data_IF_045727306546
#
_entry.id   IF_045727306546
#
_cell.length_a   1.000
_cell.length_b   1.000
_cell.length_c   1.000
_cell.angle_alpha   90.00
_cell.angle_beta   90.00
_cell.angle_gamma   90.00
#
_symmetry.space_group_name_H-M   'P 1'
#
loop_
_entity.id
_entity.type
_entity.pdbx_description
1 polymer ?
#
# COMPACT_ATOMS: atom_id res chain seq x y z
N UNK A 1 14.23 -8.40 17.23
CA UNK A 1 12.37 -8.12 18.45
C UNK A 1 11.81 -7.25 17.79
N UNK A 2 12.18 -6.44 17.00
CA UNK A 2 11.06 -5.45 16.54
C UNK A 2 10.50 -6.54 14.97
N UNK A 3 10.45 -7.24 14.45
CA UNK A 3 10.11 -7.60 13.44
C UNK A 3 9.07 -9.24 14.25
N UNK A 4 9.03 -9.19 15.41
CA UNK A 4 8.37 -10.09 16.00
C UNK A 4 7.18 -9.43 16.68
N UNK A 5 7.13 -7.87 17.15
CA UNK A 5 5.85 -7.17 17.33
C UNK A 5 5.33 -6.70 16.75
N UNK A 6 5.06 -6.44 15.35
CA UNK A 6 4.46 -6.15 14.41
C UNK A 6 3.66 -7.50 14.36
N UNK A 7 4.36 -8.37 14.02
CA UNK A 7 2.94 -9.70 13.54
C UNK A 7 2.26 -10.13 14.88
N UNK A 8 2.75 -9.78 16.24
CA UNK A 8 2.02 -10.21 17.45
C UNK A 8 0.59 -9.00 17.50
N UNK A 9 1.35 -7.61 17.22
CA UNK A 9 -0.25 -6.90 16.86
C UNK A 9 -1.11 -7.28 16.04
N UNK A 10 -1.13 -7.86 14.88
CA UNK A 10 -1.53 -8.44 13.78
C UNK A 10 -2.84 -9.61 14.25
N UNK A 11 -1.93 -10.31 15.09
CA UNK A 11 -2.64 -11.49 15.27
C UNK A 11 -3.70 -11.11 16.73
N UNK A 12 -3.41 -10.03 17.27
CA UNK A 12 -4.22 -9.33 18.41
C UNK A 12 -5.92 -8.61 18.08
N UNK A 13 -5.16 -8.19 16.49
CA UNK A 13 -6.53 -7.72 16.02
C UNK A 13 -7.55 -8.30 15.40
N UNK A 14 -7.28 -9.77 14.83
CA UNK A 14 -7.93 -10.81 14.33
C UNK A 14 -9.05 -11.50 15.20
N UNK A 15 -9.45 -10.55 16.19
CA UNK A 15 -11.14 -11.63 16.94
C UNK A 15 -10.98 -11.92 18.32
N UNK A 16 -12.18 -12.07 18.41
CA UNK A 16 -12.23 -12.72 20.36
C UNK A 16 -11.90 -14.12 20.38
N UNK A 17 -10.25 -14.54 20.85
CA UNK A 17 -9.57 -15.30 21.77
C UNK A 17 -10.12 -15.74 22.34
N UNK A 18 -10.98 -15.94 22.54
CA UNK A 18 -11.72 -16.84 24.05
C UNK A 18 -10.57 -18.05 24.16
N UNK A 19 -9.30 -17.75 25.09
CA UNK A 19 -8.00 -18.44 25.05
C UNK A 19 -7.28 -17.54 25.34
N UNK A 20 -6.64 -17.75 26.76
CA UNK A 20 -5.77 -16.57 27.57
C UNK A 20 -4.69 -16.99 26.66
N UNK A 21 -4.41 -16.24 25.94
CA UNK A 21 -3.16 -16.09 25.07
C UNK A 21 -1.95 -16.24 26.17
N UNK A 22 -1.28 -17.45 26.70
CA UNK A 22 -0.18 -17.51 27.46
C UNK A 22 1.07 -17.64 26.24
N UNK A 23 1.70 -16.57 26.42
CA UNK A 23 3.08 -15.96 25.73
C UNK A 23 3.63 -16.84 26.82
N UNK A 24 3.91 -18.31 26.63
CA UNK A 24 5.20 -18.97 27.49
C UNK A 24 6.16 -19.05 26.72
N UNK A 25 7.13 -18.96 27.29
CA UNK A 25 8.90 -18.41 26.73
C UNK A 25 9.30 -19.23 26.08
N UNK A 26 8.29 -19.88 25.42
CA UNK A 26 8.86 -20.81 24.28
C UNK A 26 7.38 -20.93 23.11
N UNK A 27 7.13 -20.19 21.71
CA UNK A 27 6.42 -20.56 21.72
C UNK A 27 6.15 -21.95 20.72
N UNK A 28 5.95 -22.76 21.25
CA UNK A 28 5.50 -23.81 21.10
C UNK A 28 4.23 -24.06 20.08
N UNK A 29 4.30 -23.83 18.66
CA UNK A 29 3.12 -24.13 18.34
C UNK A 29 3.29 -23.01 16.59
N UNK A 30 4.55 -22.09 16.58
CA UNK A 30 4.64 -21.14 15.45
C UNK A 30 5.67 -22.40 14.75
N UNK A 31 5.62 -23.17 13.42
CA UNK A 31 6.50 -23.84 12.41
C UNK A 31 7.22 -22.75 11.74
N UNK A 32 8.38 -22.16 12.31
CA UNK A 32 9.40 -21.40 10.99
C UNK A 32 9.72 -21.78 10.35
N UNK A 33 9.37 -22.24 8.94
CA UNK A 33 10.14 -22.88 7.64
C UNK A 33 11.19 -21.40 7.08
N UNK A 34 12.24 -22.10 7.16
CA UNK A 34 13.95 -21.53 7.21
C UNK A 34 13.68 -20.40 5.68
N UNK A 35 14.73 -20.17 5.59
CA UNK A 35 14.72 -17.99 5.02
C UNK A 35 14.38 -18.33 3.80
N UNK A 36 13.47 -19.42 3.22
CA UNK A 36 13.33 -19.71 1.86
C UNK A 36 11.53 -19.23 1.85
N UNK A 37 10.85 -19.65 2.82
CA UNK A 37 9.54 -19.60 3.24
C UNK A 37 9.06 -19.92 4.37
N UNK A 38 8.35 -18.73 4.69
CA UNK A 38 7.77 -18.43 6.09
C UNK A 38 6.31 -19.33 5.97
N UNK A 39 5.77 -20.10 6.87
CA UNK A 39 4.56 -20.62 7.33
C UNK A 39 4.37 -20.12 9.03
N UNK A 40 3.72 -19.51 9.13
CA UNK A 40 3.22 -19.16 10.23
C UNK A 40 2.03 -19.83 10.51
N UNK A 41 1.55 -20.91 11.50
CA UNK A 41 0.84 -21.01 11.74
C UNK A 41 0.68 -21.17 13.66
N UNK A 42 -0.01 -20.68 14.05
CA UNK A 42 0.15 -21.05 15.79
C UNK A 42 -0.46 -22.49 15.94
N UNK A 43 -0.04 -23.39 16.82
CA UNK A 43 -0.83 -24.79 16.52
C UNK A 43 -2.11 -24.51 17.29
N UNK A 44 -2.63 -25.16 17.02
CA UNK A 44 -4.20 -24.91 17.92
C UNK A 44 -5.16 -24.12 16.69
N UNK A 45 -4.60 -23.35 15.90
CA UNK A 45 -5.50 -22.39 14.74
C UNK A 45 -6.45 -23.41 13.55
N UNK A 46 -6.03 -24.67 13.71
CA UNK A 46 -6.83 -25.49 12.89
C UNK A 46 -6.65 -25.07 11.56
N UNK A 47 -5.43 -24.53 10.67
CA UNK A 47 -4.81 -24.41 9.51
C UNK A 47 -3.77 -25.18 9.05
N UNK A 48 -4.22 -26.76 8.90
CA UNK A 48 -3.26 -27.46 8.45
C UNK A 48 -3.05 -26.79 6.78
N UNK A 49 -2.18 -26.13 7.03
CA UNK A 49 -1.49 -25.72 5.58
C UNK A 49 -0.81 -26.57 4.98
N UNK A 50 -1.20 -27.56 4.19
CA UNK A 50 -0.59 -28.49 3.63
C UNK A 50 0.46 -28.58 3.46
N UNK A 51 1.46 -29.23 3.75
CA UNK A 51 3.01 -28.82 3.45
C UNK A 51 3.02 -28.91 1.79
N UNK A 52 2.15 -29.61 0.98
CA UNK A 52 2.34 -29.66 -0.36
C UNK A 52 1.84 -28.23 -0.93
N UNK A 53 1.17 -27.03 -0.35
CA UNK A 53 0.99 -25.81 -0.99
C UNK A 53 1.64 -25.42 -0.80
N UNK A 54 2.67 -24.98 0.44
CA UNK A 54 4.25 -24.57 0.69
C UNK A 54 4.90 -24.85 -0.57
N UNK A 55 4.99 -25.80 -0.35
CA UNK A 55 6.20 -26.70 -1.04
C UNK A 55 5.95 -26.48 -2.68
N UNK A 56 4.45 -26.03 -3.37
CA UNK A 56 4.22 -25.27 -4.68
C UNK A 56 5.13 -24.09 -4.95
N UNK A 57 4.76 -23.27 -3.79
CA UNK A 57 5.25 -21.81 -4.15
C UNK A 57 7.00 -21.75 -4.13
N UNK A 58 7.61 -22.95 -3.45
CA UNK A 58 8.90 -22.90 -3.47
C UNK A 58 9.45 -23.26 -5.22
N UNK A 59 8.57 -24.12 -5.37
CA UNK A 59 9.28 -25.14 -6.85
C UNK A 59 8.37 -24.87 -8.20
N UNK A 60 7.82 -23.49 -8.25
CA UNK A 60 7.22 -23.18 -9.42
C UNK A 60 8.55 -22.06 -9.87
N UNK A 61 9.27 -22.37 -10.69
CA UNK A 61 10.23 -21.92 -11.44
C UNK A 61 9.74 -21.03 -12.86
N UNK A 62 8.11 -21.03 -12.86
CA UNK A 62 7.57 -20.13 -13.68
C UNK A 62 7.62 -19.24 -13.67
N UNK A 63 8.80 -18.29 -14.44
CA UNK A 63 8.16 -16.97 -14.41
C UNK A 63 6.74 -16.24 -14.30
N UNK A 64 6.60 -15.26 -13.82
CA UNK A 64 5.09 -14.52 -13.39
C UNK A 64 4.60 -13.96 -14.87
N UNK A 65 5.46 -13.94 -15.86
CA UNK A 65 4.83 -13.24 -16.90
C UNK A 65 4.30 -14.53 -17.78
N UNK A 66 4.49 -15.59 -17.34
CA UNK A 66 4.18 -16.81 -18.44
C UNK A 66 3.07 -17.36 -17.68
N UNK A 67 2.80 -17.30 -16.47
CA UNK A 67 1.45 -17.86 -15.94
C UNK A 67 0.54 -16.56 -15.56
N UNK A 68 0.60 -15.39 -15.31
CA UNK A 68 -0.51 -14.18 -15.14
C UNK A 68 -1.92 -14.44 -16.34
N UNK A 69 -2.63 -14.05 -15.95
CA UNK A 69 -4.23 -13.72 -16.51
C UNK A 69 -4.23 -12.73 -16.90
N UNK A 70 -3.08 -11.26 -16.49
CA UNK A 70 -3.50 -10.17 -17.67
C UNK A 70 -2.91 -10.27 -19.13
N UNK A 71 -2.22 -11.44 -19.69
CA UNK A 71 -2.03 -11.98 -20.92
C UNK A 71 -2.07 -13.23 -21.55
N UNK A 72 -3.68 -13.30 -21.28
CA UNK A 72 -3.98 -14.59 -21.83
C UNK A 72 -3.44 -15.19 -22.86
N UNK A 73 -2.87 -14.34 -24.09
CA UNK A 73 -2.97 -14.73 -25.83
C UNK A 73 -0.94 -15.08 -25.40
N UNK A 74 -0.32 -14.40 -23.97
CA UNK A 74 0.88 -14.99 -24.03
C UNK A 74 1.72 -14.11 -25.28
N UNK A 75 1.11 -12.68 -25.68
CA UNK A 75 1.85 -11.89 -27.02
C UNK A 75 3.01 -11.02 -25.61
N UNK A 76 2.83 -10.63 -24.40
CA UNK A 76 3.92 -9.56 -24.01
C UNK A 76 3.18 -7.85 -23.38
N UNK A 77 1.71 -8.30 -23.77
CA UNK A 77 0.86 -6.98 -23.88
C UNK A 77 -0.43 -7.46 -22.88
N UNK A 78 -0.50 -6.52 -21.99
CA UNK A 78 -1.53 -6.67 -20.85
C UNK A 78 -2.58 -6.95 -22.05
N UNK A 79 -4.11 -7.53 -21.92
CA UNK A 79 -5.13 -7.60 -22.41
C UNK A 79 -6.03 -6.52 -23.38
N UNK A 80 -6.15 -5.86 -21.92
CA UNK A 80 -6.52 -4.16 -21.69
C UNK A 80 -6.14 -3.36 -22.90
N UNK A 81 -5.22 -3.14 -22.99
CA UNK A 81 -4.61 -2.27 -23.56
C UNK A 81 -4.07 -2.79 -25.63
N UNK A 82 -4.50 -3.71 -25.45
CA UNK A 82 -4.45 -4.55 -26.94
C UNK A 82 -5.94 -3.58 -28.14
N UNK A 83 -7.15 -3.67 -27.36
CA UNK A 83 -8.43 -3.10 -27.33
C UNK A 83 -8.52 -1.24 -27.44
N UNK A 84 -6.91 -0.88 -26.87
CA UNK A 84 -7.06 0.47 -26.05
C UNK A 84 -6.77 1.82 -27.31
N UNK A 85 -7.28 2.67 -27.63
CA UNK A 85 -7.27 3.39 -29.07
C UNK A 85 -6.72 4.90 -28.49
N UNK A 86 -5.53 5.59 -28.40
CA UNK A 86 -5.73 6.67 -27.96
C UNK A 86 -4.22 6.89 -27.34
N UNK A 87 -4.00 7.50 -26.54
CA UNK A 87 -2.19 8.01 -25.59
C UNK A 87 -2.41 7.71 -24.42
N UNK A 88 -1.42 6.61 -23.52
CA UNK A 88 -1.58 6.89 -22.20
C UNK A 88 0.23 6.31 -21.49
N UNK A 89 0.02 6.59 -20.65
CA UNK A 89 1.44 5.75 -19.91
C UNK A 89 1.24 4.62 -19.86
N UNK A 90 2.34 3.87 -20.35
CA UNK A 90 2.93 2.55 -20.35
C UNK A 90 3.81 2.31 -19.44
N UNK A 91 3.73 0.98 -19.06
CA UNK A 91 4.61 0.07 -17.63
C UNK A 91 5.43 -0.94 -19.03
N UNK A 92 6.59 -0.85 -18.73
CA UNK A 92 7.22 -1.95 -19.20
C UNK A 92 8.30 -3.02 -18.54
N UNK A 93 7.73 -3.60 -18.16
CA UNK A 93 8.69 -5.04 -17.49
C UNK A 93 9.58 -5.66 -17.58
N UNK A 94 10.77 -6.24 -17.75
CA UNK A 94 11.57 -6.41 -18.17
C UNK A 94 12.08 -8.04 -17.42
N UNK A 95 12.29 -8.55 -17.94
CA UNK A 95 13.07 -10.61 -17.48
C UNK A 95 14.33 -10.47 -17.08
N UNK A 96 14.52 -9.23 -17.07
CA UNK A 96 16.37 -9.00 -16.64
C UNK A 96 16.57 -7.87 -15.80
N UNK A 97 17.59 -7.52 -15.60
CA UNK A 97 17.85 -6.18 -14.35
C UNK A 97 17.89 -5.03 -15.80
N UNK A 98 16.99 -3.50 -15.91
CA UNK A 98 17.22 -2.63 -16.41
C UNK A 98 18.32 -1.95 -16.85
N UNK A 99 18.93 -2.42 -18.11
CA UNK A 99 20.60 -1.83 -18.32
C UNK A 99 19.93 -0.26 -19.08
N UNK A 100 21.20 -0.07 -19.05
CA UNK A 100 21.38 1.39 -20.43
C UNK A 100 21.75 1.21 -21.95
N UNK A 101 21.43 -0.48 -22.09
CA UNK A 101 20.85 -0.84 -23.91
C UNK A 101 19.73 -0.60 -23.54
N UNK A 102 18.95 -1.53 -22.50
CA UNK A 102 17.43 -1.38 -22.80
C UNK A 102 17.28 0.48 -22.95
N UNK A 103 17.19 1.28 -22.19
CA UNK A 103 17.07 2.79 -22.26
C UNK A 103 17.50 3.53 -23.53
N UNK A 104 18.63 2.90 -24.07
CA UNK A 104 18.97 3.33 -25.40
C UNK A 104 18.10 2.99 -26.59
N UNK A 105 17.60 1.63 -26.70
CA UNK A 105 16.08 1.11 -27.37
C UNK A 105 15.16 1.93 -27.67
N UNK A 106 14.14 2.76 -25.71
CA UNK A 106 13.39 3.70 -26.06
C UNK A 106 13.69 4.52 -26.54
N UNK A 107 14.92 5.54 -26.11
CA UNK A 107 15.77 6.73 -26.93
C UNK A 107 15.59 6.91 -28.43
N UNK A 108 16.12 5.38 -28.75
CA UNK A 108 15.71 5.09 -30.58
C UNK A 108 14.49 5.19 -30.98
N UNK A 109 13.57 5.03 -30.01
CA UNK A 109 12.32 5.04 -30.63
C UNK A 109 11.49 6.50 -30.02
N UNK A 110 12.23 7.27 -30.20
CA UNK A 110 11.89 8.72 -29.31
C UNK A 110 11.05 8.71 -27.78
N UNK A 111 10.92 7.86 -27.26
CA UNK A 111 9.84 7.75 -25.96
C UNK A 111 10.67 8.27 -25.01
N UNK A 112 10.00 8.61 -24.40
CA UNK A 112 10.34 9.54 -22.92
C UNK A 112 10.24 8.46 -22.14
N UNK A 113 11.49 8.54 -21.28
CA UNK A 113 11.47 7.53 -20.01
C UNK A 113 10.97 8.56 -18.99
N UNK A 114 9.68 8.37 -18.47
CA UNK A 114 10.09 9.37 -17.09
C UNK A 114 10.67 8.38 -15.70
N UNK A 115 10.58 7.51 -15.50
CA UNK A 115 11.29 6.46 -14.12
C UNK A 115 11.69 5.30 -14.45
N UNK A 116 12.41 4.41 -13.59
CA UNK A 116 12.82 3.45 -13.76
C UNK A 116 12.69 3.18 -12.30
N UNK A 117 12.24 1.58 -12.64
CA UNK A 117 11.31 1.04 -10.88
C UNK A 117 12.41 0.08 -10.88
N UNK A 118 13.23 -0.27 -10.10
CA UNK A 118 15.11 -1.10 -10.05
C UNK A 118 14.23 -2.63 -9.18
N UNK A 119 13.39 -2.70 -8.23
CA UNK A 119 13.23 -3.09 -7.36
C UNK A 119 11.84 -4.54 -8.12
N UNK A 120 11.27 -3.94 -9.36
CA UNK A 120 10.62 -4.59 -10.45
C UNK A 120 10.80 -4.70 -11.81
N UNK A 121 11.97 -4.70 -12.11
CA UNK A 121 12.87 -4.38 -12.96
C UNK A 121 12.30 -3.51 -14.65
N UNK A 122 11.49 -2.67 -14.26
CA UNK A 122 10.62 -1.96 -14.62
C UNK A 122 10.81 -0.48 -15.60
N UNK A 123 10.06 0.05 -16.58
CA UNK A 123 10.53 1.26 -16.86
C UNK A 123 9.38 2.02 -16.82
N UNK A 124 8.90 3.26 -16.00
CA UNK A 124 7.58 3.87 -16.73
C UNK A 124 7.70 5.06 -18.10
N UNK A 125 6.75 4.74 -18.83
CA UNK A 125 7.16 5.85 -20.35
C UNK A 125 5.42 6.68 -20.12
N UNK A 126 6.03 8.02 -20.37
CA UNK A 126 4.83 9.32 -20.54
C UNK A 126 3.78 8.63 -21.26
N UNK A 127 3.52 9.88 -22.27
CA UNK A 127 2.58 9.77 -23.17
C UNK A 127 2.71 8.71 -24.15
N UNK A 128 2.58 7.53 -24.49
CA UNK A 128 3.05 6.66 -25.41
C UNK A 128 1.79 6.40 -26.50
N UNK A 129 1.56 6.11 -27.65
CA UNK A 129 0.67 6.13 -28.91
C UNK A 129 0.35 4.61 -28.57
N UNK A 130 -0.90 3.84 -28.17
CA UNK A 130 -1.18 2.64 -27.73
C UNK A 130 -0.97 1.74 -29.65
N UNK A 131 -0.83 2.43 -30.39
CA UNK A 131 -0.03 1.68 -31.57
C UNK A 131 1.08 0.81 -31.33
N UNK A 132 1.71 1.82 -30.56
CA UNK A 132 3.19 1.00 -30.44
C UNK A 132 3.28 0.27 -29.28
N UNK A 133 2.22 -0.64 -28.70
CA UNK A 133 2.47 -1.50 -27.98
C UNK A 133 3.33 -3.00 -28.35
N UNK A 134 2.75 -3.16 -29.39
CA UNK A 134 3.13 -4.72 -29.91
C UNK A 134 4.54 -3.83 -30.53
N UNK A 135 5.25 -3.37 -30.78
CA UNK A 135 6.67 -2.84 -30.76
C UNK A 135 7.56 -2.50 -29.79
N UNK A 136 6.65 -2.15 -28.66
CA UNK A 136 7.23 -2.11 -27.33
C UNK A 136 7.33 -3.44 -27.08
N UNK A 137 6.54 -4.59 -26.95
CA UNK A 137 6.85 -6.10 -26.64
C UNK A 137 7.72 -6.69 -27.25
N UNK A 138 8.06 -6.44 -28.53
CA UNK A 138 9.19 -7.04 -29.24
C UNK A 138 10.48 -6.75 -29.02
N UNK A 139 10.45 -5.56 -27.97
CA UNK A 139 12.30 -5.09 -27.81
C UNK A 139 12.84 -6.35 -26.95
N UNK A 140 14.15 -6.12 -26.48
CA UNK A 140 15.23 -6.82 -26.19
C UNK A 140 14.79 -6.98 -24.73
N UNK A 141 14.37 -8.23 -24.25
CA UNK A 141 14.03 -8.75 -22.49
C UNK A 141 12.52 -7.98 -22.37
N UNK A 142 11.79 -7.64 -22.53
CA UNK A 142 10.57 -6.93 -22.76
C UNK A 142 9.82 -8.42 -22.84
N UNK A 143 9.16 -8.27 -21.20
CA UNK A 143 8.49 -9.53 -20.82
C UNK A 143 6.80 -8.83 -20.58
N UNK A 144 6.37 -7.80 -20.44
CA UNK A 144 5.07 -7.39 -20.26
C UNK A 144 5.10 -5.62 -20.64
N UNK A 145 4.05 -5.45 -21.33
CA UNK A 145 3.48 -4.09 -21.57
C UNK A 145 2.19 -3.77 -21.09
N UNK A 146 2.17 -2.58 -20.09
CA UNK A 146 0.60 -2.62 -19.77
C UNK A 146 0.87 -1.12 -18.97
N UNK A 147 -0.33 -0.62 -19.27
CA UNK A 147 -1.22 0.69 -19.30
C UNK A 147 -0.78 1.40 -17.96
N UNK A 148 -0.83 2.46 -17.51
CA UNK A 148 -0.99 2.68 -16.20
C UNK A 148 -2.25 2.98 -16.15
N UNK A 149 -2.76 2.51 -14.22
CA UNK A 149 -4.00 2.78 -13.83
C UNK A 149 -4.39 3.72 -13.30
N UNK A 150 -5.86 3.85 -12.99
CA UNK A 150 -6.12 5.48 -12.79
C UNK A 150 -6.12 5.30 -10.97
N UNK A 151 -5.42 6.22 -10.36
CA UNK A 151 -5.49 6.31 -9.09
C UNK A 151 -6.84 6.66 -8.40
N UNK A 152 -7.56 6.18 -7.21
CA UNK A 152 -8.56 6.85 -6.86
C UNK A 152 -8.19 6.35 -5.47
N UNK A 153 -8.70 7.49 -4.33
CA UNK A 153 -8.55 7.94 -3.59
C UNK A 153 -9.68 7.53 -2.73
N UNK A 154 -9.78 6.57 -1.51
CA UNK A 154 -10.85 6.12 -0.34
C UNK A 154 -11.00 7.02 0.38
N UNK A 155 -11.59 7.87 0.36
CA UNK A 155 -11.65 8.91 1.67
C UNK A 155 -12.68 8.86 2.75
N UNK A 156 -13.29 8.35 2.62
CA UNK A 156 -14.59 8.66 3.92
C UNK A 156 -14.43 7.04 4.90
N UNK A 157 -13.35 6.24 4.33
CA UNK A 157 -13.02 4.91 4.94
C UNK A 157 -12.26 5.04 6.40
N UNK A 158 -13.21 5.46 7.66
CA UNK A 158 -12.31 6.33 8.94
C UNK A 158 -12.47 5.10 9.77
N UNK A 159 -11.37 4.86 10.48
CA UNK A 159 -11.54 3.33 11.60
C UNK A 159 -11.31 4.32 12.43
N UNK A 160 -12.62 4.36 13.77
CA UNK A 160 -12.29 4.35 14.93
C UNK A 160 -12.46 3.21 15.57
N UNK A 161 -12.23 2.48 15.38
CA UNK A 161 -12.61 0.97 15.90
C UNK A 161 -12.13 -0.06 15.97
N UNK A 162 -10.66 0.29 15.35
CA UNK A 162 -9.56 -1.19 15.68
C UNK A 162 -9.40 -1.21 17.33
N UNK A 163 -10.21 -2.08 17.64
CA UNK A 163 -10.08 -2.25 19.29
C UNK A 163 -9.00 -2.23 19.76
N UNK A 164 -7.83 -1.06 19.43
CA UNK A 164 -7.03 -0.77 19.88
C UNK A 164 -6.93 -0.76 21.55
N UNK A 165 -8.06 -0.03 22.21
CA UNK A 165 -8.29 0.33 23.63
C UNK A 165 -9.23 -0.91 24.06
N UNK A 166 -9.57 -1.16 25.05
CA UNK A 166 -10.40 -2.39 26.08
C UNK A 166 -11.83 -1.05 26.24
N UNK A 167 -12.48 -1.96 26.30
CA UNK A 167 -14.60 -1.62 26.17
C UNK A 167 -14.91 -2.43 27.20
N UNK A 168 -16.08 -2.28 27.89
CA UNK A 168 -17.08 -3.13 28.68
C UNK A 168 -17.19 -4.15 27.99
N UNK A 169 -17.13 -4.56 26.36
CA UNK A 169 -17.67 -5.99 25.82
C UNK A 169 -16.10 -6.65 25.72
N UNK A 170 -14.94 -6.07 25.64
CA UNK A 170 -13.47 -6.31 25.32
C UNK A 170 -13.11 -5.67 25.91
N UNK A 171 -12.83 -6.62 27.50
CA UNK A 171 -11.46 -5.77 28.73
C UNK A 171 -10.07 -6.01 28.72
N UNK A 172 -9.59 -6.29 27.34
CA UNK A 172 -8.23 -6.00 27.05
C UNK A 172 -8.30 -5.82 26.11
N UNK A 173 -7.54 -4.88 25.62
CA UNK A 173 -6.92 -4.22 24.22
C UNK A 173 -5.96 -4.32 24.08
N UNK A 174 -5.11 -3.98 22.60
CA UNK A 174 -3.51 -3.77 22.72
C UNK A 174 -2.61 -3.31 23.55
N UNK A 175 -3.34 -1.69 23.78
CA UNK A 175 -2.54 -1.28 24.66
C UNK A 175 -2.34 -1.65 25.96
N UNK A 176 -3.37 -2.30 26.41
CA UNK A 176 -3.55 -3.44 27.72
C UNK A 176 -2.42 -3.67 27.88
N UNK A 177 -1.93 -4.32 26.67
CA UNK A 177 -0.88 -5.35 26.39
C UNK A 177 0.42 -4.48 26.35
N UNK A 178 0.38 -3.02 26.12
CA UNK A 178 1.38 -2.31 25.84
C UNK A 178 2.11 -2.27 24.53
N UNK A 179 1.13 -2.26 23.85
CA UNK A 179 1.52 -2.17 22.38
C UNK A 179 0.77 -0.89 21.57
N UNK A 180 1.13 0.03 21.68
CA UNK A 180 0.67 1.26 21.39
C UNK A 180 1.19 2.37 19.58
N UNK A 181 2.18 1.20 19.82
CA UNK A 181 3.35 1.79 18.09
C UNK A 181 4.58 2.61 18.57
N UNK A 182 4.66 2.45 19.71
CA UNK A 182 6.05 2.64 20.13
C UNK A 182 7.01 2.46 18.88
N UNK A 183 8.35 2.80 18.98
CA UNK A 183 9.40 2.05 17.86
C UNK A 183 9.35 2.18 16.75
N UNK A 184 7.84 2.17 16.29
CA UNK A 184 7.39 2.23 14.74
C UNK A 184 7.31 3.26 13.96
N UNK A 185 7.49 3.44 12.95
CA UNK A 185 7.65 3.82 11.83
C UNK A 185 6.46 3.62 10.60
N UNK A 186 5.64 4.47 10.35
CA UNK A 186 4.50 4.57 9.49
C UNK A 186 4.85 5.06 8.40
N UNK A 187 5.21 4.91 7.16
CA UNK A 187 5.00 5.54 6.07
C UNK A 187 3.40 6.04 5.63
N UNK A 188 3.33 7.06 5.59
CA UNK A 188 1.66 7.21 5.25
C UNK A 188 1.95 7.58 4.01
N UNK A 189 1.87 6.66 2.87
CA UNK A 189 1.67 6.75 1.67
C UNK A 189 0.52 7.91 0.79
N UNK A 190 0.05 8.96 1.02
CA UNK A 190 -1.26 9.45 0.93
C UNK A 190 -0.64 11.12 -0.23
N UNK A 191 -2.14 12.11 0.57
CA UNK A 191 -1.56 13.24 -0.57
C UNK A 191 -0.95 14.19 0.31
N UNK A 192 0.44 13.54 1.71
CA UNK A 192 0.49 14.38 2.40
C UNK A 192 0.41 14.62 3.76
N UNK A 193 0.61 14.74 4.98
CA UNK A 193 0.29 14.70 6.72
C UNK A 193 0.67 16.06 6.91
N UNK A 194 -0.72 16.64 7.52
CA UNK A 194 -0.58 18.19 8.25
C UNK A 194 -0.06 17.42 9.66
N UNK A 195 1.24 17.69 9.62
CA UNK A 195 1.98 16.84 11.46
C UNK A 195 1.79 18.26 12.33
N UNK A 196 1.64 19.42 11.83
CA UNK A 196 1.41 20.45 12.83
C UNK A 196 -0.82 20.34 13.36
N UNK A 197 -1.16 19.23 12.77
CA UNK A 197 -2.19 18.97 13.31
C UNK A 197 -2.28 18.61 15.12
N UNK A 198 -2.76 18.97 16.01
CA UNK A 198 -2.54 19.04 17.70
C UNK A 198 -2.41 17.42 17.85
N UNK A 199 -2.98 16.51 17.28
CA UNK A 199 -3.18 15.20 17.25
C UNK A 199 -2.16 14.56 16.63
N UNK A 200 -1.26 14.86 15.90
CA UNK A 200 -0.12 14.32 15.33
C UNK A 200 1.43 15.05 15.37
N UNK A 201 1.27 16.12 16.13
CA UNK A 201 2.15 16.78 16.41
C UNK A 201 3.50 15.73 16.75
N UNK A 202 4.93 16.40 16.61
CA UNK A 202 6.00 15.80 17.15
C UNK A 202 5.73 14.15 16.73
N UNK A 203 5.10 14.17 15.50
CA UNK A 203 5.18 12.57 15.00
C UNK A 203 6.54 12.36 13.87
N UNK A 204 6.71 13.69 13.23
CA UNK A 204 7.20 13.58 11.84
C UNK A 204 8.92 13.21 12.26
N UNK A 205 9.23 12.15 11.45
CA UNK A 205 10.79 11.80 11.54
C UNK A 205 11.62 12.25 10.16
N UNK A 206 10.76 12.04 8.76
CA UNK A 206 10.97 12.17 7.53
C UNK A 206 9.89 12.15 6.89
N UNK A 207 10.17 12.63 5.39
CA UNK A 207 8.97 12.52 4.38
C UNK A 207 9.81 12.98 2.90
N UNK A 208 8.95 12.83 2.14
CA UNK A 208 9.57 12.38 0.73
C UNK A 208 8.20 13.37 -0.03
N UNK A 209 8.62 14.28 -1.01
CA UNK A 209 7.74 14.42 -2.17
C UNK A 209 7.65 13.55 -3.38
N UNK A 210 7.26 12.62 -3.36
CA UNK A 210 7.78 11.83 -4.56
C UNK A 210 6.49 12.77 -6.05
N UNK A 211 5.71 13.67 -5.68
CA UNK A 211 5.46 14.63 -7.02
C UNK A 211 6.23 15.51 -7.38
N UNK A 212 7.82 15.70 -6.98
CA UNK A 212 7.97 16.80 -6.97
C UNK A 212 9.43 16.17 -7.00
N UNK A 213 10.21 14.81 -7.03
CA UNK A 213 11.58 14.19 -7.27
C UNK A 213 12.40 14.39 -8.67
N UNK A 214 12.15 15.02 -9.44
CA UNK A 214 12.16 15.75 -10.49
C UNK A 214 12.37 16.98 -10.73
N UNK A 215 13.68 17.97 -10.82
CA UNK A 215 13.87 19.07 -10.76
C UNK A 215 13.40 20.19 -12.04
N UNK A 216 12.55 19.27 -13.08
CA UNK A 216 12.21 20.27 -14.11
C UNK A 216 10.55 19.57 -14.78
N UNK A 217 10.24 18.94 -13.09
CA UNK A 217 9.07 18.71 -13.32
C UNK A 217 7.55 19.91 -13.89
N UNK A 218 6.73 19.82 -14.64
CA UNK A 218 5.98 21.33 -15.11
C UNK A 218 5.03 21.37 -13.84
N UNK A 219 4.86 20.59 -12.96
CA UNK A 219 3.41 20.14 -11.64
C UNK A 219 4.18 20.94 -10.86
N UNK A 220 5.25 20.52 -10.31
CA UNK A 220 6.23 21.19 -9.05
C UNK A 220 6.75 22.40 -9.68
N UNK A 221 6.61 22.94 -10.52
CA UNK A 221 7.20 24.59 -11.25
C UNK A 221 5.80 25.45 -11.09
N UNK A 222 4.79 24.54 -11.45
CA UNK A 222 3.17 24.99 -11.45
C UNK A 222 3.17 25.50 -9.75
N UNK A 223 2.85 24.59 -8.62
CA UNK A 223 3.02 24.28 -7.41
C UNK A 223 4.06 25.55 -6.64
N UNK A 224 4.93 26.12 -7.65
CA UNK A 224 5.48 27.50 -6.86
C UNK A 224 6.68 26.50 -6.14
N UNK A 225 7.01 25.17 -6.47
CA UNK A 225 7.99 24.77 -5.79
C UNK A 225 9.22 24.52 -6.60
N UNK A 226 10.53 23.87 -6.53
CA UNK A 226 11.25 23.09 -7.04
C UNK A 226 11.85 22.25 -7.00
N UNK A 227 13.19 21.94 -6.91
CA UNK A 227 13.51 20.75 -6.63
C UNK A 227 13.32 20.35 -5.08
N UNK A 228 12.88 19.27 -4.64
CA UNK A 228 12.71 18.32 -2.83
C UNK A 228 13.90 17.96 -2.59
N UNK A 229 14.33 17.88 -1.63
CA UNK A 229 15.24 17.17 -0.76
C UNK A 229 14.37 15.45 -0.89
N UNK A 230 15.66 14.97 -1.11
CA UNK A 230 15.21 13.09 -1.15
C UNK A 230 15.69 12.54 -0.08
N UNK A 231 16.04 13.03 0.85
CA UNK A 231 17.22 11.94 1.92
C UNK A 231 16.22 12.46 3.45
N UNK A 232 14.93 12.62 2.71
CA UNK A 232 14.15 12.21 4.03
C UNK A 232 14.00 13.72 4.62
N UNK A 233 14.54 14.37 4.65
CA UNK A 233 14.41 15.99 4.90
C UNK A 233 13.40 16.79 4.85
N UNK A 234 13.11 16.55 4.10
CA UNK A 234 11.32 17.56 3.29
C UNK A 234 10.76 17.34 3.98
N UNK A 235 9.83 17.92 4.82
CA UNK A 235 8.66 18.01 4.86
C UNK A 235 7.15 18.30 4.06
N UNK A 236 6.40 17.07 3.18
CA UNK A 236 5.65 17.35 2.41
C UNK A 236 4.49 18.16 2.73
N UNK A 237 3.69 18.04 3.95
CA UNK A 237 2.53 18.77 4.53
C UNK A 237 1.36 18.30 3.01
N UNK A 238 -0.02 18.43 4.32
CA UNK A 238 -0.68 18.34 3.16
C UNK A 238 -1.97 18.96 3.26
N UNK A 239 -2.35 19.65 1.58
CA UNK A 239 -3.05 20.48 1.18
C UNK A 239 -4.24 20.27 0.96
N UNK A 240 -4.76 18.30 0.63
CA UNK A 240 -5.88 18.04 0.39
C UNK A 240 -6.88 17.39 1.68
N UNK A 241 -6.14 17.27 2.66
CA UNK A 241 -6.94 16.50 3.77
C UNK A 241 -6.53 15.02 4.25
N UNK A 242 -6.48 14.14 3.10
CA UNK A 242 -6.69 12.66 2.85
C UNK A 242 -5.97 11.99 4.05
N UNK A 243 -4.75 12.61 3.32
CA UNK A 243 -3.58 11.33 4.30
C UNK A 243 -3.33 11.91 5.33
N UNK A 244 -3.94 13.10 6.29
CA UNK A 244 -4.01 13.73 7.48
C UNK A 244 -4.94 13.28 8.37
N UNK A 245 -6.31 13.07 7.59
CA UNK A 245 -7.14 11.92 7.83
C UNK A 245 -6.64 10.11 8.45
N UNK A 246 -6.23 9.74 7.53
CA UNK A 246 -5.23 8.58 7.35
C UNK A 246 -4.47 8.39 8.18
N UNK A 247 -3.60 8.74 8.47
CA UNK A 247 -2.79 9.49 9.70
C UNK A 247 -3.22 9.56 11.16
N UNK A 248 -4.41 10.31 11.23
CA UNK A 248 -4.99 10.39 11.80
C UNK A 248 -5.64 9.30 12.81
N UNK A 249 -6.09 8.26 11.97
CA UNK A 249 -6.81 7.01 12.03
C UNK A 249 -6.07 6.25 12.90
N UNK A 250 -4.44 5.94 12.03
CA UNK A 250 -3.09 5.39 12.74
C UNK A 250 -2.67 5.55 13.54
N UNK A 251 -2.35 7.22 13.88
CA UNK A 251 -1.88 7.37 15.23
C UNK A 251 -2.11 8.55 15.80
N UNK A 252 -3.43 9.57 15.68
CA UNK A 252 -3.98 10.16 16.36
C UNK A 252 -3.52 10.24 18.07
N UNK A 253 -3.13 11.07 18.87
CA UNK A 253 -2.76 11.02 19.85
C UNK A 253 -4.18 11.18 20.96
N UNK A 254 -5.24 11.82 20.16
CA UNK A 254 -6.02 12.03 20.73
C UNK A 254 -6.28 13.36 21.33
N UNK A 255 -5.40 14.48 20.87
CA UNK A 255 -5.62 15.99 21.25
C UNK A 255 -5.94 16.57 20.25
N UNK A 256 -7.03 17.57 20.89
CA UNK A 256 -7.85 18.43 20.03
C UNK A 256 -7.14 19.83 19.89
N UNK A 257 -7.51 20.64 18.55
CA UNK A 257 -7.12 21.79 18.97
C UNK A 257 -6.84 22.91 19.58
N UNK A 258 -7.78 22.54 20.56
CA UNK A 258 -7.89 23.54 22.27
C UNK A 258 -6.85 23.20 23.02
N UNK A 259 -6.23 21.41 22.74
CA UNK A 259 -4.88 20.90 23.39
C UNK A 259 -5.76 20.23 24.59
N UNK A 260 -7.12 20.11 24.42
CA UNK A 260 -7.62 19.17 25.60
C UNK A 260 -7.92 17.50 24.89
N UNK A 261 -7.51 16.57 26.05
CA UNK A 261 -7.55 15.23 25.67
C UNK A 261 -8.44 15.00 25.15
N UNK A 262 -9.09 13.94 23.95
CA UNK A 262 -10.37 13.50 23.56
C UNK A 262 -10.41 11.79 23.69
N UNK A 263 -11.16 11.31 23.08
CA UNK A 263 -11.19 10.25 22.65
C UNK A 263 -10.79 10.09 21.43
N UNK A 264 -10.53 10.46 20.55
CA UNK A 264 -10.17 10.53 19.17
C UNK A 264 -8.72 10.35 18.94
N UNK A 265 -8.55 8.83 19.42
CA UNK A 265 -7.43 8.80 19.03
C UNK A 265 -7.00 7.16 17.80
N UNK A 266 -5.79 7.57 17.19
CA UNK A 266 -5.72 6.58 16.04
C UNK A 266 -5.55 5.56 16.99
N UNK A 267 -4.93 3.99 15.92
CA UNK A 267 -4.62 2.91 16.47
C UNK A 267 -3.31 2.51 17.99
N UNK A 268 -2.57 3.48 16.75
CA UNK A 268 -0.99 3.06 17.00
C UNK A 268 -0.74 4.34 17.64
N UNK A 269 -1.16 5.06 18.89
CA UNK A 269 -0.64 6.86 18.92
C UNK A 269 0.33 7.04 19.81
N UNK A 270 1.83 6.29 19.88
CA UNK A 270 2.85 5.93 19.97
C UNK A 270 3.57 5.62 18.93
N UNK A 271 3.11 5.95 17.67
CA UNK A 271 3.61 5.15 16.37
C UNK A 271 4.02 6.77 15.65
N UNK A 272 5.65 6.73 15.02
CA UNK A 272 5.96 7.90 14.15
C UNK A 272 5.45 7.61 13.04
N UNK A 273 5.65 9.05 11.93
CA UNK A 273 5.26 9.44 10.86
C UNK A 273 6.45 9.64 9.63
N UNK A 274 6.53 8.67 8.68
CA UNK A 274 7.10 9.04 7.45
C UNK A 274 6.28 9.67 6.55
N UNK A 275 5.82 10.46 6.11
CA UNK A 275 5.06 11.39 4.82
C UNK A 275 5.81 11.25 3.69
N UNK A 276 5.34 10.56 3.05
CA UNK A 276 5.20 10.04 1.36
C UNK A 276 4.19 10.78 1.06
N UNK A 277 4.21 12.09 0.55
CA UNK A 277 3.54 12.26 -0.67
C UNK A 277 3.25 12.46 -1.62
N UNK A 278 2.01 11.20 -2.80
CA UNK A 278 2.00 10.81 -4.00
C UNK A 278 1.30 11.59 -4.64
N UNK A 279 0.26 12.55 -3.96
CA UNK A 279 -1.09 13.56 -4.31
C UNK A 279 0.08 15.10 -4.62
N UNK A 280 -0.30 15.91 -5.41
CA UNK A 280 -0.20 17.21 -4.67
C UNK A 280 -1.43 17.82 -4.90
N UNK A 281 -1.80 19.44 -4.24
CA UNK A 281 -2.65 20.43 -3.59
C UNK A 281 -2.61 20.99 -4.46
N UNK A 282 -2.29 21.26 -5.60
CA UNK A 282 -2.33 22.16 -6.99
C UNK A 282 -3.98 22.46 -6.97
N UNK A 283 -4.34 23.38 -5.96
CA UNK A 283 -5.97 23.86 -5.87
C UNK A 283 -6.68 23.26 -6.05
N UNK A 284 -8.15 22.45 -4.97
CA UNK A 284 -9.37 21.80 -5.82
C UNK A 284 -9.72 22.42 -6.40
N UNK A 285 -9.66 22.29 -7.73
CA UNK A 285 -10.57 22.32 -8.98
C UNK A 285 -10.25 21.41 -10.15
N UNK A 286 -11.16 22.03 -11.19
CA UNK A 286 -11.09 21.08 -12.23
C UNK A 286 -9.94 20.98 -13.06
N UNK A 287 -8.77 21.45 -12.25
CA UNK A 287 -7.50 21.03 -12.71
C UNK A 287 -6.36 19.81 -12.57
N UNK A 288 -7.20 19.68 -11.51
CA UNK A 288 -6.41 18.52 -10.77
C UNK A 288 -7.10 17.42 -11.34
N UNK A 289 -8.14 17.10 -11.78
CA UNK A 289 -8.80 15.61 -12.14
C UNK A 289 -8.02 15.52 -13.68
N UNK A 290 -7.54 16.59 -14.58
CA UNK A 290 -7.29 16.14 -15.66
C UNK A 290 -5.58 16.13 -16.08
N UNK A 291 -4.46 16.42 -14.91
CA UNK A 291 -3.13 16.57 -14.79
C UNK A 291 -2.98 15.37 -14.59
N UNK A 292 -3.68 14.81 -13.18
CA UNK A 292 -2.83 13.74 -12.26
C UNK A 292 -2.94 12.86 -12.66
N UNK A 293 -3.90 12.17 -13.13
CA UNK A 293 -4.38 10.47 -13.24
C UNK A 293 -3.23 9.72 -13.34
N UNK A 294 -2.38 10.02 -14.39
CA UNK A 294 -1.03 9.39 -15.19
C UNK A 294 -0.06 9.90 -14.02
N UNK A 295 0.32 11.24 -13.57
CA UNK A 295 1.37 11.00 -12.78
C UNK A 295 1.64 10.85 -11.13
N UNK A 296 0.22 10.73 -10.66
CA UNK A 296 0.00 10.11 -9.30
C UNK A 296 0.38 8.35 -9.48
N UNK A 297 -0.34 8.06 -10.94
CA UNK A 297 0.80 6.40 -10.49
C UNK A 297 2.35 6.44 -10.84
N UNK A 298 2.55 7.49 -11.70
CA UNK A 298 4.31 7.29 -11.45
C UNK A 298 4.85 7.82 -10.07
N UNK A 299 4.30 9.32 -9.46
CA UNK A 299 4.43 9.30 -8.16
C UNK A 299 4.39 8.26 -7.09
N UNK A 300 3.35 7.93 -7.19
CA UNK A 300 3.22 6.14 -6.26
C UNK A 300 3.80 5.11 -6.29
N UNK A 301 4.56 5.23 -7.43
CA UNK A 301 5.40 3.80 -7.90
C UNK A 301 6.80 4.74 -7.34
N UNK A 302 6.91 5.41 -7.55
CA UNK A 302 7.89 6.33 -7.10
C UNK A 302 8.18 6.31 -5.32
N UNK A 303 7.28 6.86 -4.96
CA UNK A 303 6.84 6.80 -3.55
C UNK A 303 7.41 5.26 -2.60
N UNK A 304 6.88 4.30 -3.39
CA UNK A 304 6.75 2.95 -2.97
C UNK A 304 8.37 2.91 -3.17
N UNK A 305 8.88 2.58 -4.38
CA UNK A 305 10.53 2.53 -4.57
C UNK A 305 11.61 2.88 -3.60
N UNK A 306 11.57 4.93 -2.90
CA UNK A 306 11.75 5.15 -1.90
C UNK A 306 12.00 4.48 -0.61
N UNK A 307 10.43 3.95 -0.50
CA UNK A 307 10.59 4.02 0.87
C UNK A 307 11.26 1.93 0.89
N UNK A 308 11.46 1.34 -0.57
CA UNK A 308 11.95 0.10 -0.20
C UNK A 308 13.42 0.55 0.16
N UNK A 309 14.14 1.80 -0.56
CA UNK A 309 15.56 1.73 -0.60
C UNK A 309 15.71 2.49 0.41
N UNK A 310 15.14 3.16 1.18
CA UNK A 310 15.03 3.86 2.61
C UNK A 310 14.90 3.15 3.82
N UNK A 311 13.87 1.73 3.52
CA UNK A 311 13.42 1.26 4.76
C UNK A 311 14.59 0.61 6.11
N UNK A 312 15.96 0.74 5.91
CA UNK A 312 16.56 0.73 7.24
C UNK A 312 17.47 2.07 7.13
N UNK A 313 16.97 3.53 6.89
CA UNK A 313 17.65 4.68 6.93
C UNK A 313 18.06 5.20 8.09
N UNK A 314 18.88 5.69 8.68
CA UNK A 314 19.38 6.69 9.81
C UNK A 314 18.79 7.79 9.64
N UNK A 315 17.98 8.26 9.73
CA UNK A 315 17.20 9.81 9.61
C UNK A 315 17.55 10.84 10.84
N UNK A 316 17.98 11.69 10.01
CA UNK A 316 18.81 13.32 10.59
C UNK A 316 18.00 13.53 11.79
N UNK A 317 18.71 13.96 12.74
CA UNK A 317 18.01 13.96 14.16
C UNK A 317 16.94 13.11 14.76
N UNK A 318 17.07 11.79 14.49
CA UNK A 318 15.58 11.14 14.80
C UNK A 318 16.86 9.99 15.68
N UNK A 319 16.10 9.82 16.95
CA UNK A 319 16.51 8.47 17.56
C UNK A 319 16.72 7.04 17.20
N UNK A 320 17.81 6.12 17.76
CA UNK A 320 17.64 5.27 16.77
C UNK A 320 16.07 4.44 16.97
N UNK A 321 15.57 4.49 17.80
CA UNK A 321 14.47 4.15 17.99
C UNK A 321 13.43 3.96 16.74
N UNK A 322 13.72 4.62 15.97
CA UNK A 322 13.06 5.32 14.95
C UNK A 322 13.23 5.56 13.34
N UNK A 323 14.44 4.84 13.39
CA UNK A 323 15.29 4.26 12.28
C UNK A 323 14.48 3.65 11.58
N UNK A 324 15.05 3.68 9.96
CA UNK A 324 13.70 3.04 9.17
C UNK A 324 12.50 3.11 8.75
N UNK A 325 11.47 1.84 7.97
CA UNK A 325 10.03 2.16 7.60
C UNK A 325 9.76 0.91 7.72
N UNK A 326 8.91 1.03 9.42
CA UNK A 326 8.38 -0.80 9.82
C UNK A 326 6.90 -1.04 8.09
N UNK A 327 6.12 0.24 8.65
CA UNK A 327 4.51 0.02 7.99
C UNK A 327 5.13 0.61 7.15
N UNK A 328 4.01 0.40 5.75
CA UNK A 328 3.40 1.15 4.78
C UNK A 328 1.86 1.05 4.56
N UNK A 329 0.84 2.45 4.79
CA UNK A 329 -0.59 2.57 5.20
C UNK A 329 -0.86 3.47 3.59
N UNK A 330 -1.49 2.05 2.74
CA UNK A 330 -2.18 2.91 1.31
C UNK A 330 -3.98 2.60 1.55
N UNK A 331 -4.31 4.27 1.71
CA UNK A 331 -5.93 4.55 1.83
C UNK A 331 -6.18 4.88 0.26
N UNK A 332 -5.75 4.04 -1.02
CA UNK A 332 -5.81 4.67 -1.89
C UNK A 332 -5.94 3.50 -2.84
N UNK A 333 -6.26 3.48 -4.19
CA UNK A 333 -6.11 2.19 -5.01
C UNK A 333 -5.78 2.65 -6.58
N UNK A 334 -5.52 1.50 -7.70
CA UNK A 334 -5.41 1.25 -9.03
C UNK A 334 -6.68 1.05 -9.59
N UNK A 335 -6.91 1.25 -10.11
CA UNK A 335 -7.92 1.01 -11.14
C UNK A 335 -7.83 0.24 -11.68
N UNK A 336 -8.16 -1.13 -11.85
CA UNK A 336 -8.20 -2.72 -12.36
C UNK A 336 -8.80 -2.39 -14.28
N UNK A 337 -7.99 -2.64 -14.72
CA UNK A 337 -8.40 -2.33 -16.29
C UNK A 337 -9.46 -4.00 -16.63
N UNK A 338 -9.10 -5.36 -15.72
CA UNK A 338 -9.88 -6.47 -15.89
C UNK A 338 -10.99 -6.64 -15.37
N UNK A 339 -12.24 -6.77 -15.90
CA UNK A 339 -13.14 -7.70 -15.32
C UNK A 339 -12.95 -8.77 -14.43
N UNK A 340 -13.86 -8.57 -13.62
CA UNK A 340 -12.79 -9.62 -11.82
C UNK A 340 -11.34 -8.79 -10.94
N UNK A 341 -11.09 -7.68 -11.47
CA UNK A 341 -9.92 -7.13 -10.88
C UNK A 341 -8.73 -7.61 -11.08
N UNK A 342 -7.64 -7.36 -10.38
CA UNK A 342 -6.46 -8.10 -10.71
C UNK A 342 -5.76 -9.27 -10.51
N UNK A 343 -4.69 -9.90 -10.64
CA UNK A 343 -4.07 -11.31 -9.89
C UNK A 343 -2.79 -11.16 -9.33
N UNK A 344 -2.98 -9.92 -8.96
CA UNK A 344 -1.96 -9.28 -8.19
C UNK A 344 -0.71 -9.61 -8.66
N UNK A 345 -0.68 -9.57 -10.09
CA UNK A 345 1.18 -9.95 -11.06
C UNK A 345 1.52 -8.50 -11.73
N UNK A 346 0.69 -6.98 -11.79
CA UNK A 346 0.98 -6.07 -12.34
C UNK A 346 1.42 -5.43 -11.70
N UNK A 347 2.43 -4.48 -11.98
CA UNK A 347 3.91 -3.44 -11.02
C UNK A 347 3.54 -2.70 -10.15
N UNK A 348 2.41 -2.44 -9.28
CA UNK A 348 1.75 -1.54 -8.40
C UNK A 348 1.33 -2.79 -7.54
N UNK A 349 1.00 -4.17 -7.94
CA UNK A 349 1.20 -4.96 -6.97
C UNK A 349 2.05 -5.82 -6.40
N UNK A 350 3.42 -5.85 -7.57
CA UNK A 350 4.15 -6.57 -7.42
C UNK A 350 5.23 -6.01 -6.59
N UNK A 351 5.09 -4.53 -6.51
CA UNK A 351 6.31 -3.76 -5.87
C UNK A 351 6.17 -3.66 -4.52
N UNK A 352 4.68 -3.80 -3.71
CA UNK A 352 3.83 -3.96 -2.86
C UNK A 352 4.45 -5.67 -1.97
N UNK A 353 4.67 -6.25 -2.90
CA UNK A 353 5.53 -7.29 -2.63
C UNK A 353 6.89 -7.70 -2.28
N UNK A 354 7.53 -6.59 -2.84
CA UNK A 354 9.16 -6.43 -2.67
C UNK A 354 9.49 -5.55 -1.59
N UNK A 355 8.36 -4.74 -1.11
CA UNK A 355 8.47 -4.22 0.43
C UNK A 355 7.83 -4.91 1.27
N UNK A 356 7.11 -5.67 1.42
CA UNK A 356 6.93 -7.43 2.16
C UNK A 356 7.86 -7.92 2.19
N UNK A 357 8.48 -8.65 1.26
CA UNK A 357 9.73 -9.49 1.54
C UNK A 357 11.34 -8.42 1.83
N UNK A 358 10.89 -7.27 1.96
CA UNK A 358 12.52 -6.07 1.91
C UNK A 358 12.11 -6.02 3.80
N UNK A 359 11.04 -6.34 4.51
CA UNK A 359 10.33 -6.41 5.87
C UNK A 359 9.58 -5.17 5.79
N UNK A 360 9.12 -4.54 5.76
CA UNK A 360 8.12 -3.54 5.39
C UNK A 360 6.83 -3.93 5.41
N UNK A 361 5.90 -3.75 6.26
CA UNK A 361 4.34 -4.29 6.40
C UNK A 361 3.91 -3.67 5.57
N UNK A 362 2.93 -4.12 4.75
CA UNK A 362 1.90 -3.32 3.78
C UNK A 362 0.89 -3.73 4.60
N UNK A 363 0.02 -2.54 4.41
CA UNK A 363 -1.33 -2.41 4.87
C UNK A 363 -2.34 -1.58 3.72
N UNK A 364 -3.14 -1.91 2.96
CA UNK A 364 -3.91 -1.23 2.10
C UNK A 364 -5.20 -1.67 1.47
N UNK A 365 -6.16 -0.82 1.53
CA UNK A 365 -7.68 -0.74 1.40
C UNK A 365 -8.20 -1.60 0.60
N UNK A 366 -9.00 -2.28 0.70
CA UNK A 366 -9.69 -3.05 -0.48
C UNK A 366 -10.75 -2.39 -1.73
N UNK A 367 -10.67 -1.73 -1.46
CA UNK A 367 -11.52 -0.17 -2.65
C UNK A 367 -13.18 -0.09 -1.94
N UNK A 368 -13.72 0.84 -2.97
CA UNK A 368 -14.65 1.34 -2.81
C UNK A 368 -15.54 0.62 -3.67
N UNK A 369 -15.49 -0.02 -4.54
CA UNK A 369 -16.27 -0.86 -5.37
C UNK A 369 -17.23 -1.96 -5.69
N UNK A 370 -17.89 -1.57 -4.17
CA UNK A 370 -18.87 -3.19 -3.79
C UNK A 370 -20.15 -2.35 -4.21
N UNK A 371 -20.93 -3.56 -3.97
CA UNK A 371 -20.83 -4.91 -3.36
C UNK A 371 -20.96 -5.64 -4.92
N UNK A 372 -20.65 -4.93 -5.94
CA UNK A 372 -21.08 -5.83 -7.53
C UNK A 372 -19.91 -5.15 -7.75
N UNK A 373 -18.42 -5.01 -7.45
CA UNK A 373 -17.73 -5.00 -8.15
C UNK A 373 -17.56 -5.99 -8.86
N UNK A 374 -16.07 -5.89 -9.61
CA UNK A 374 -15.46 -7.14 -10.45
C UNK A 374 -13.98 -7.54 -9.90
N UNK A 375 -13.92 -7.32 -8.28
CA UNK A 375 -12.87 -7.59 -8.01
C UNK A 375 -11.93 -6.71 -6.97
N UNK A 376 -11.38 -6.71 -6.35
CA UNK A 376 -10.07 -5.90 -5.38
C UNK A 376 -9.92 -4.42 -6.79
N UNK A 377 -9.60 -3.28 -6.19
CA UNK A 377 -8.68 -2.76 -6.81
C UNK A 377 -6.94 -3.44 -6.95
N UNK A 378 -6.53 -2.88 -8.15
CA UNK A 378 -5.42 -3.51 -8.30
C UNK A 378 -4.02 -3.62 -6.97
N UNK A 379 -3.93 -2.62 -6.08
CA UNK A 379 -3.17 -2.53 -4.84
C UNK A 379 -3.81 -4.13 -4.23
N UNK A 380 -5.14 -3.67 -4.05
CA UNK A 380 -5.09 -4.37 -2.94
C UNK A 380 -5.31 -6.55 -3.24
N UNK A 381 -4.57 -6.38 -4.60
CA UNK A 381 -4.54 -8.06 -5.32
C UNK A 381 -3.39 -8.26 -4.75
N UNK A 382 -2.60 -7.70 -4.43
CA UNK A 382 -0.80 -7.76 -4.12
C UNK A 382 -1.15 -9.28 -3.35
N UNK A 383 -0.60 -9.89 -3.39
CA UNK A 383 -0.21 -11.59 -3.34
C UNK A 383 -0.09 -10.87 -1.33
N UNK A 384 1.02 -10.69 -1.04
CA UNK A 384 1.90 -10.43 0.57
C UNK A 384 1.36 -9.17 1.22
N UNK A 385 0.77 -8.31 0.51
CA UNK A 385 0.40 -6.87 1.45
C UNK A 385 -1.00 -7.35 1.99
N UNK A 386 -1.22 -6.97 3.30
CA UNK A 386 -2.61 -6.83 3.74
C UNK A 386 -3.76 -6.33 3.51
N UNK A 387 -4.31 -6.47 2.89
CA UNK A 387 -5.97 -5.67 1.97
C UNK A 387 -7.01 -6.18 3.10
N UNK A 388 -7.07 -5.05 3.19
CA UNK A 388 -8.86 -4.19 4.27
C UNK A 388 -9.56 -4.04 3.94
N UNK A 389 -11.16 -4.77 4.10
CA UNK A 389 -12.40 -4.30 3.65
C UNK A 389 -13.10 -3.66 4.73
N UNK A 390 -13.50 -2.77 4.01
CA UNK A 390 -14.47 -2.02 4.89
C UNK A 390 -16.17 -2.64 5.31
N UNK A 391 -16.34 -2.64 7.34
CA UNK A 391 -17.86 -2.55 7.87
C UNK A 391 -18.06 -1.87 8.34
N UNK A 392 -19.53 -1.64 8.44
CA UNK A 392 -20.39 -0.88 9.46
C UNK A 392 -20.70 -1.45 10.80
N UNK A 393 -19.92 -0.97 11.96
CA UNK A 393 -19.87 -1.24 12.99
C UNK A 393 -21.02 -0.78 13.62
N UNK A 394 -22.48 -0.53 13.30
CA UNK A 394 -23.42 -0.28 13.81
C UNK A 394 -22.80 0.96 14.48
N UNK A 395 -21.72 1.69 14.66
CA UNK A 395 -21.23 2.57 15.96
C UNK A 395 -21.55 1.71 17.50
N UNK A 396 -21.15 0.08 17.20
CA UNK A 396 -21.00 -0.24 18.40
C UNK A 396 -19.75 -0.59 18.72
N UNK A 397 -19.30 -1.39 19.83
CA UNK A 397 -18.43 -2.33 20.27
C UNK A 397 -18.22 -3.68 19.97
N UNK A 398 -20.08 -4.11 19.88
CA UNK A 398 -20.47 -5.69 19.69
C UNK A 398 -19.85 -6.23 18.06
N UNK A 399 -19.04 -7.10 18.23
CA UNK A 399 -18.81 -7.83 16.43
C UNK A 399 -20.15 -8.34 16.25
N UNK A 400 -20.35 -8.94 16.58
CA UNK A 400 -21.81 -9.53 16.39
C UNK A 400 -23.31 -9.15 15.49
N UNK A 401 -22.78 -7.39 15.52
CA UNK A 401 -23.63 -7.08 14.64
C UNK A 401 -23.16 -6.27 13.65
N UNK A 402 -21.83 -6.33 13.36
CA UNK A 402 -20.98 -5.76 12.24
C UNK A 402 -21.57 -6.50 10.84
N UNK A 403 -21.90 -5.51 9.80
CA UNK A 403 -22.17 -6.02 8.46
C UNK A 403 -21.08 -5.30 7.70
N UNK A 404 -20.65 -6.14 6.46
CA UNK A 404 -19.61 -5.59 5.38
C UNK A 404 -20.07 -4.38 4.57
N UNK A 405 -19.24 -3.43 5.12
CA UNK A 405 -19.95 -2.09 4.49
C UNK A 405 -20.57 -2.28 2.66
N UNK A 406 -21.48 -1.53 2.72
CA UNK A 406 -22.30 -2.25 1.04
C UNK A 406 -21.26 -1.11 0.06
N UNK A 407 -20.68 -0.36 0.35
CA UNK A 407 -19.24 0.00 -0.72
C UNK A 407 -18.05 -0.61 -0.77
N UNK A 408 -17.73 -1.49 0.18
CA UNK A 408 -16.28 -2.09 0.47
C UNK A 408 -16.30 -3.46 -0.82
N UNK A 409 -15.25 -2.97 -1.61
CA UNK A 409 -14.86 -3.93 -2.39
C UNK A 409 -14.70 -5.26 -1.90
N UNK A 410 -14.69 -6.35 -2.69
CA UNK A 410 -14.80 -7.72 -2.33
C UNK A 410 -13.88 -8.32 -3.27
N UNK A 411 -13.41 -9.40 -2.40
CA UNK A 411 -12.96 -10.40 -3.14
C UNK A 411 -13.64 -11.92 -3.33
N UNK A 412 -12.91 -12.63 -4.27
CA UNK A 412 -11.72 -13.28 -4.21
C UNK A 412 -10.59 -12.37 -5.31
N UNK A 413 -9.40 -12.33 -5.39
CA UNK A 413 -8.94 -11.84 -6.45
C UNK A 413 -9.15 -12.32 -7.43
N UNK A 414 -8.91 -12.30 -8.88
CA UNK A 414 -8.21 -13.19 -9.62
C UNK A 414 -7.20 -14.23 -9.34
N UNK A 415 -7.14 -15.61 -9.57
CA UNK A 415 -5.79 -16.84 -10.06
C UNK A 415 -4.71 -16.12 -10.80
N UNK A 416 -3.62 -16.10 -10.34
CA UNK A 416 -2.12 -15.99 -11.00
C UNK A 416 -1.72 -16.95 -11.62
N UNK A 417 -2.18 -18.18 -11.59
CA UNK A 417 -1.69 -19.08 -11.73
C UNK A 417 -1.35 -20.12 -11.24
N UNK A 418 -0.28 -19.48 -10.07
CA UNK A 418 0.72 -20.22 -9.42
C UNK A 418 0.50 -21.78 -8.50
N UNK A 419 -0.76 -22.05 -8.49
CA UNK A 419 -1.84 -23.05 -8.06
C UNK A 419 -1.66 -22.80 -6.34
N UNK A 420 -1.46 -21.71 -6.15
CA UNK A 420 -1.86 -21.36 -4.16
C UNK A 420 -2.62 -20.32 -4.36
N UNK A 421 -4.70 -21.11 -4.07
CA UNK A 421 -5.83 -20.33 -3.03
C UNK A 421 -5.22 -19.52 -2.48
N UNK A 422 -4.40 -19.43 -1.40
CA UNK A 422 -4.55 -18.61 -0.57
C UNK A 422 -4.39 -17.09 -0.35
N UNK A 423 -3.18 -16.75 -1.34
CA UNK A 423 -2.94 -15.24 -2.07
C UNK A 423 -4.43 -14.82 -2.39
N UNK A 424 -5.06 -15.97 -3.05
CA UNK A 424 -6.08 -15.38 -3.81
C UNK A 424 -7.75 -14.69 -3.02
N UNK A 425 -7.45 -15.16 -1.49
CA UNK A 425 -8.29 -14.86 -0.68
C UNK A 425 -8.29 -13.57 0.01
N UNK A 426 -8.85 -12.59 -0.93
CA UNK A 426 -8.56 -11.65 -0.75
C UNK A 426 -9.71 -10.87 -0.30
N UNK A 427 -10.31 -9.47 1.08
CA UNK A 427 -9.91 -9.16 1.83
C UNK A 427 -8.85 -10.04 2.92
N UNK A 428 -7.48 -9.74 3.45
CA UNK A 428 -7.21 -10.48 4.72
C UNK A 428 -8.45 -10.27 6.06
N UNK A 429 -8.34 -9.05 5.80
CA UNK A 429 -9.48 -8.63 7.29
C UNK A 429 -10.20 -7.62 6.57
N UNK A 430 -11.15 -6.93 7.68
CA UNK A 430 -12.12 -5.79 7.44
C UNK A 430 -12.09 -5.38 8.67
N UNK A 431 -11.91 -3.67 8.99
CA UNK A 431 -12.16 -2.94 9.82
C UNK A 431 -13.35 -2.15 9.35
N UNK A 432 -13.66 -1.29 11.05
CA UNK A 432 -14.81 -0.39 10.48
C UNK A 432 -14.27 0.77 9.59
N UNK A 433 -14.85 1.24 8.85
CA UNK A 433 -15.20 1.96 7.82
C UNK A 433 -16.19 2.98 7.18
N UNK A 434 -17.60 2.95 8.34
CA UNK A 434 -18.62 3.32 8.25
C UNK A 434 -18.81 4.50 9.31
N UNK A 435 -19.27 5.95 8.72
CA UNK A 435 -19.96 6.66 10.04
C UNK A 435 -18.75 7.44 10.88
N UNK A 436 -17.36 7.58 10.49
CA UNK A 436 -16.14 7.56 11.35
C UNK A 436 -15.86 9.06 11.64
N UNK A 437 -15.21 9.48 12.62
CA UNK A 437 -14.89 10.65 13.07
C UNK A 437 -13.10 10.65 12.72
N UNK A 438 -12.72 11.39 12.17
CA UNK A 438 -11.45 11.83 11.79
C UNK A 438 -10.29 13.00 11.91
N UNK A 439 -9.04 13.35 12.15
CA UNK A 439 -8.10 14.23 11.83
C UNK A 439 -8.65 14.98 10.89
N UNK A 440 -8.71 16.23 10.69
CA UNK A 440 -8.94 17.07 9.40
C UNK A 440 -7.57 17.97 9.66
N UNK A 441 -7.26 18.22 7.59
CA UNK A 441 -6.00 18.70 8.07
C UNK A 441 -6.17 20.21 7.35
N UNK A 442 -5.30 21.03 7.02
CA UNK A 442 -5.41 22.13 6.14
C UNK A 442 -6.07 23.44 6.66
N UNK A 443 -6.32 23.22 7.94
CA UNK A 443 -6.83 24.44 9.06
C UNK A 443 -6.01 25.48 9.05
N UNK A 444 -5.56 26.20 8.20
CA UNK A 444 -5.03 27.54 8.59
C UNK A 444 -5.88 28.36 7.87
#
# INVERSE_FOLDING_TARGET
>A
MRRILAVVVLALLMGPITGSLFIKSEPTGWHAVDAEGLQWAPDGFGFDVPEQAASAWLEDETPWWERTALDQNRNGVHDSLESFIGTTGIGLSYGTEVSSHHLAQLESMNLSVVDVIESVDAVLLGQVNASLVFDLASLDDVVMVERYGSLVFYGDIQTPAVKARNSSLYPVGAWDLGFRGADVNIAMVDTGVDNEHPGLSEKFVAGYDAVCYTPSDPICILAGGGFRETDGTFDPDDGHQHGTACMGMAAATGIDASGAQTDFYGAAPDADLIDVRIGTDLGAGPFENYVIEQEFYESAMNGLQWIIDNKDTAWQGADEASYGIDIISLSWGITSHEDGGSDGEDMHSRILNEAMEAGVVVSVAAGNDGPNNDGLSGMGSSSLSITVGATDDQNTVDRTDDTVASYSSRGDRRDNGDGNPLNELKPEVSAPGTNIVQAEGCVT
#
